data_IF_044714425625
#
_entry.id   IF_044714425625
#
_cell.length_a   1.000
_cell.length_b   1.000
_cell.length_c   1.000
_cell.angle_alpha   90.00
_cell.angle_beta   90.00
_cell.angle_gamma   90.00
#
_symmetry.space_group_name_H-M   'P 1'
#
loop_
_entity.id
_entity.type
_entity.pdbx_description
1 polymer ?
#
# COMPACT_ATOMS: atom_id res chain seq x y z
N UNK A 1 -18.08 -16.02 -5.71
CA UNK A 1 -16.91 -15.42 -6.56
C UNK A 1 -15.68 -14.70 -5.51
N UNK A 2 -14.53 -14.87 -5.62
CA UNK A 2 -13.09 -14.49 -4.97
C UNK A 2 -12.71 -13.56 -4.78
N UNK A 3 -13.13 -12.25 -5.73
CA UNK A 3 -12.38 -11.38 -6.02
C UNK A 3 -13.50 -10.03 -5.38
N UNK A 4 -14.58 -10.72 -4.44
CA UNK A 4 -15.31 -9.88 -3.89
C UNK A 4 -14.80 -8.95 -3.21
N UNK A 5 -14.11 -9.08 -1.77
CA UNK A 5 -13.44 -8.33 -1.59
C UNK A 5 -12.37 -7.27 -1.86
N UNK A 6 -12.29 -7.34 -2.92
CA UNK A 6 -11.69 -6.57 -4.20
C UNK A 6 -12.74 -5.74 -4.92
N UNK A 7 -13.69 -6.07 -4.94
CA UNK A 7 -14.81 -5.26 -6.20
C UNK A 7 -15.88 -4.09 -4.78
N UNK A 8 -16.18 -4.75 -3.98
CA UNK A 8 -17.20 -4.31 -2.63
C UNK A 8 -16.38 -3.37 -1.63
N UNK A 9 -17.21 -2.72 -1.13
CA UNK A 9 -16.03 -2.31 0.38
C UNK A 9 -16.70 -3.65 1.39
N UNK A 10 -15.89 -3.00 2.60
CA UNK A 10 -15.95 -4.13 3.36
C UNK A 10 -17.55 -3.99 4.01
N UNK A 11 -18.24 -5.07 4.39
CA UNK A 11 -19.54 -4.82 4.70
C UNK A 11 -19.42 -4.71 6.44
N UNK A 12 -20.67 -4.01 7.08
CA UNK A 12 -21.14 -3.70 8.36
C UNK A 12 -20.64 -4.82 9.04
N UNK A 13 -20.07 -4.40 10.69
CA UNK A 13 -20.05 -5.51 11.76
C UNK A 13 -21.38 -6.42 11.81
N UNK A 14 -21.55 -7.55 12.05
CA UNK A 14 -22.72 -8.31 12.09
C UNK A 14 -23.14 -8.00 13.17
N UNK A 15 -24.48 -7.68 13.53
CA UNK A 15 -25.43 -7.15 14.73
C UNK A 15 -25.93 -8.35 15.07
N UNK A 16 -26.65 -8.60 16.59
CA UNK A 16 -27.75 -9.47 16.80
C UNK A 16 -28.96 -9.34 15.95
N UNK A 17 -28.87 -8.19 15.23
CA UNK A 17 -30.69 -8.07 14.26
C UNK A 17 -30.23 -8.58 13.21
N UNK A 18 -29.18 -9.04 12.82
CA UNK A 18 -28.15 -9.16 10.92
C UNK A 18 -29.25 -9.96 10.36
N UNK A 19 -29.69 -10.23 9.54
CA UNK A 19 -30.63 -11.25 8.55
C UNK A 19 -29.69 -12.47 7.96
N UNK A 20 -29.99 -13.64 8.22
CA UNK A 20 -29.19 -14.68 7.22
C UNK A 20 -28.91 -14.14 6.19
N UNK A 21 -29.73 -13.06 5.20
CA UNK A 21 -28.98 -13.03 3.81
C UNK A 21 -27.34 -11.64 4.13
N UNK A 22 -27.70 -11.06 5.30
CA UNK A 22 -26.26 -10.16 5.51
C UNK A 22 -24.96 -10.93 6.04
N UNK A 23 -25.28 -12.08 6.90
CA UNK A 23 -24.50 -12.83 7.60
C UNK A 23 -23.79 -13.87 6.47
N UNK A 24 -24.64 -14.27 5.36
CA UNK A 24 -23.88 -15.09 4.07
C UNK A 24 -23.12 -14.07 3.14
N UNK A 25 -23.61 -12.93 2.93
CA UNK A 25 -22.62 -11.85 2.43
C UNK A 25 -21.61 -11.40 3.12
N UNK A 26 -21.42 -11.16 4.14
CA UNK A 26 -20.18 -10.70 5.48
C UNK A 26 -19.37 -12.04 5.58
N UNK A 27 -19.88 -13.53 5.38
CA UNK A 27 -18.84 -14.13 5.53
C UNK A 27 -18.19 -15.22 3.88
N UNK A 28 -19.06 -14.44 3.13
CA UNK A 28 -18.52 -14.84 1.31
C UNK A 28 -17.41 -13.59 1.43
N UNK A 29 -17.74 -12.30 1.79
CA UNK A 29 -16.69 -11.21 1.83
C UNK A 29 -15.34 -11.42 2.66
N UNK A 30 -15.56 -11.87 3.53
CA UNK A 30 -14.35 -12.43 4.77
C UNK A 30 -13.47 -13.42 4.29
N UNK A 31 -14.04 -14.75 3.22
CA UNK A 31 -13.38 -15.89 2.60
C UNK A 31 -12.85 -15.28 1.18
N UNK A 32 -13.47 -13.98 0.70
CA UNK A 32 -12.80 -13.96 -0.37
C UNK A 32 -11.67 -12.83 0.43
N UNK A 33 -11.46 -12.29 1.49
CA UNK A 33 -10.85 -11.38 1.60
C UNK A 33 -9.20 -11.80 1.91
N UNK A 34 -9.95 -13.17 3.20
CA UNK A 34 -8.54 -14.08 3.37
C UNK A 34 -7.82 -14.95 2.42
N UNK A 35 -8.44 -15.28 0.73
CA UNK A 35 -8.22 -15.89 -0.03
C UNK A 35 -7.08 -14.52 -0.72
N UNK A 36 -7.78 -13.73 -1.14
CA UNK A 36 -6.91 -12.98 -1.87
C UNK A 36 -5.69 -12.43 -1.19
N UNK A 37 -5.91 -12.02 0.13
CA UNK A 37 -4.70 -11.46 0.85
C UNK A 37 -3.73 -12.39 0.82
N UNK A 38 -4.13 -14.16 1.24
CA UNK A 38 -3.17 -15.21 0.96
C UNK A 38 -1.93 -15.21 -0.39
N UNK A 39 -3.34 -15.04 -2.05
CA UNK A 39 -2.70 -15.15 -2.93
C UNK A 39 -1.42 -14.00 -3.05
N UNK A 40 -1.93 -12.66 -2.50
CA UNK A 40 -0.77 -11.75 -2.79
C UNK A 40 0.04 -11.70 -1.67
N UNK A 41 0.05 -12.21 -0.65
CA UNK A 41 1.60 -11.89 0.31
C UNK A 41 1.69 -13.37 -0.36
N UNK A 42 1.81 -14.47 -1.23
CA UNK A 42 2.42 -15.68 -1.51
C UNK A 42 2.81 -14.96 -2.78
N UNK A 43 2.30 -14.41 -4.07
CA UNK A 43 3.35 -13.52 -4.65
C UNK A 43 4.05 -12.21 -4.60
N UNK A 44 4.14 -11.77 -3.51
CA UNK A 44 4.80 -10.70 -3.15
C UNK A 44 6.40 -11.42 -2.96
N UNK A 45 7.55 -11.01 -3.15
CA UNK A 45 8.85 -11.36 -2.81
C UNK A 45 8.98 -11.08 -1.25
N UNK A 46 9.94 -11.95 -0.65
CA UNK A 46 9.86 -11.92 0.85
C UNK A 46 10.37 -10.98 1.55
N UNK A 47 11.25 -10.44 0.43
CA UNK A 47 11.96 -8.84 1.08
C UNK A 47 11.08 -7.50 1.14
N UNK A 48 10.22 -8.09 0.72
CA UNK A 48 9.13 -6.94 0.57
C UNK A 48 7.95 -7.11 1.38
N UNK A 49 8.07 -7.97 2.16
CA UNK A 49 7.07 -8.68 3.33
C UNK A 49 7.05 -8.19 4.16
N UNK A 50 8.16 -7.75 4.72
CA UNK A 50 9.14 -6.66 5.80
C UNK A 50 7.73 -5.81 6.61
N UNK A 51 7.38 -4.96 5.46
CA UNK A 51 7.06 -3.24 6.11
C UNK A 51 5.28 -3.61 5.62
N UNK A 52 4.92 -5.02 5.29
CA UNK A 52 3.60 -5.19 4.48
C UNK A 52 2.35 -5.03 5.80
N UNK A 53 1.80 -4.15 6.35
CA UNK A 53 0.38 -4.44 7.44
C UNK A 53 -0.03 -6.16 7.37
N UNK A 54 0.27 -6.44 8.31
CA UNK A 54 -0.26 -7.77 8.66
C UNK A 54 -1.82 -7.91 8.58
N UNK A 55 -2.67 -7.03 9.97
CA UNK A 55 -3.82 -6.87 9.76
C UNK A 55 -4.60 -5.74 8.74
N UNK A 56 -4.77 -6.12 7.85
CA UNK A 56 -5.33 -5.26 6.91
C UNK A 56 -6.59 -6.27 5.63
N UNK A 57 -7.04 -5.55 5.27
CA UNK A 57 -7.85 -5.55 3.88
C UNK A 57 -7.12 -5.78 2.91
N UNK A 58 -7.68 -6.66 1.46
CA UNK A 58 -7.27 -6.80 0.64
C UNK A 58 -7.30 -5.33 -0.09
N UNK A 59 -7.83 -4.33 -0.05
CA UNK A 59 -7.94 -3.35 -0.89
C UNK A 59 -6.72 -2.21 0.38
N UNK A 60 -6.92 -2.58 1.59
CA UNK A 60 -5.74 -2.13 1.89
C UNK A 60 -4.23 -2.27 1.74
N UNK A 61 -4.14 -3.76 1.58
CA UNK A 61 -3.36 -4.00 0.68
C UNK A 61 -2.54 -3.65 -0.63
N UNK A 62 -3.55 -3.83 -1.16
CA UNK A 62 -3.38 -3.25 -2.42
C UNK A 62 -2.55 -1.73 -2.53
N UNK A 63 -3.53 -0.79 -1.70
CA UNK A 63 -3.15 0.46 -1.45
C UNK A 63 -1.67 0.35 -1.07
N UNK A 64 -1.16 0.02 -0.57
CA UNK A 64 -0.21 -0.18 0.72
C UNK A 64 1.00 -0.70 -0.82
N UNK A 65 0.80 -1.29 -1.76
CA UNK A 65 1.37 -1.96 -2.77
C UNK A 65 1.42 -0.86 -3.91
N UNK A 66 0.54 -0.38 -4.08
CA UNK A 66 0.69 1.06 -5.38
C UNK A 66 1.41 2.38 -4.86
N UNK A 67 1.31 2.03 -3.59
CA UNK A 67 2.18 3.64 -2.90
C UNK A 67 3.93 2.99 -2.98
N UNK A 68 3.90 1.69 -2.58
CA UNK A 68 5.69 1.45 -2.66
C UNK A 68 5.83 1.64 -4.02
N UNK A 69 5.32 1.17 -4.99
CA UNK A 69 5.34 0.78 -6.54
C UNK A 69 5.27 1.99 -7.20
N UNK A 70 4.76 3.12 -6.73
CA UNK A 70 4.21 4.60 -7.58
C UNK A 70 5.44 5.13 -8.16
N UNK A 71 5.36 4.83 -9.38
CA UNK A 71 6.47 5.23 -10.49
C UNK A 71 6.44 6.77 -10.40
N UNK A 72 7.54 7.25 -9.85
CA UNK A 72 7.25 8.66 -9.97
C UNK A 72 7.20 9.46 -11.47
N UNK A 73 6.61 10.58 -11.90
CA UNK A 73 6.35 10.75 -12.82
C UNK A 73 7.86 11.56 -13.16
N UNK A 74 8.03 11.71 -15.16
CA UNK A 74 9.16 12.38 -15.54
C UNK A 74 9.19 13.72 -15.25
N UNK A 75 8.08 14.36 -14.83
CA UNK A 75 8.35 15.54 -14.26
C UNK A 75 8.75 15.99 -12.43
N UNK A 76 8.29 14.80 -11.73
CA UNK A 76 8.63 14.84 -10.64
C UNK A 76 10.37 14.08 -10.32
N UNK A 77 10.86 13.28 -11.50
CA UNK A 77 12.12 12.71 -11.58
C UNK A 77 13.24 14.07 -11.87
N UNK A 78 12.52 14.90 -13.22
CA UNK A 78 13.31 16.17 -13.49
C UNK A 78 13.24 16.82 -12.22
N UNK A 79 12.30 17.71 -11.61
CA UNK A 79 12.07 18.39 -10.50
C UNK A 79 13.19 18.17 -9.68
N UNK A 80 13.19 16.66 -8.89
CA UNK A 80 14.21 16.29 -8.28
C UNK A 80 15.83 16.61 -8.84
N UNK A 81 15.83 16.48 -9.68
CA UNK A 81 17.25 16.02 -10.74
C UNK A 81 17.86 17.94 -10.89
N UNK A 82 16.77 18.65 -11.28
CA UNK A 82 17.07 20.64 -11.24
C UNK A 82 17.62 20.52 -9.74
N UNK A 83 16.86 20.16 -8.90
CA UNK A 83 16.77 20.97 -7.69
C UNK A 83 18.58 20.52 -6.97
N UNK A 84 18.73 19.05 -7.38
CA UNK A 84 19.92 18.55 -6.97
C UNK A 84 21.19 19.16 -8.05
N UNK A 85 20.97 19.27 -9.46
CA UNK A 85 21.75 19.88 -10.05
C UNK A 85 21.85 21.74 -10.06
N UNK A 86 21.19 22.19 -9.27
CA UNK A 86 21.10 23.48 -8.49
C UNK A 86 21.63 24.00 -7.37
N UNK A 87 21.61 22.95 -6.60
CA UNK A 87 22.29 22.88 -5.42
C UNK A 87 23.39 23.07 -5.50
N UNK A 88 23.80 24.11 -4.33
CA UNK A 88 25.40 24.99 -4.22
C UNK A 88 25.61 24.93 -2.89
N UNK A 89 26.70 24.68 -2.41
CA UNK A 89 27.52 24.56 -1.08
C UNK A 89 27.51 26.35 -0.84
N UNK A 90 27.26 26.52 0.01
CA UNK A 90 26.72 28.12 0.42
C UNK A 90 28.36 28.33 1.46
N UNK A 91 29.69 27.26 2.03
CA UNK A 91 30.27 27.20 2.86
C UNK A 91 30.03 27.11 4.31
N UNK A 92 28.50 27.01 4.30
CA UNK A 92 28.08 27.04 6.08
C UNK A 92 27.62 25.40 6.34
N UNK A 93 28.10 25.09 7.72
CA UNK A 93 28.11 23.91 8.08
C UNK A 93 29.21 22.51 7.82
N UNK A 94 29.13 21.26 7.89
CA UNK A 94 30.01 20.25 7.53
C UNK A 94 29.57 19.75 6.03
N UNK A 95 30.62 19.85 4.97
CA UNK A 95 30.83 19.65 3.85
C UNK A 95 30.24 17.69 3.68
N UNK A 96 30.54 17.57 4.56
CA UNK A 96 29.80 15.62 4.67
C UNK A 96 28.34 15.85 4.41
N UNK A 97 27.66 16.51 5.61
CA UNK A 97 26.17 17.23 5.47
C UNK A 97 25.44 17.96 3.96
N UNK A 98 26.12 18.47 3.40
CA UNK A 98 25.93 18.88 2.02
C UNK A 98 25.67 18.02 1.38
N UNK A 99 27.02 16.73 1.48
CA UNK A 99 27.14 15.72 0.53
C UNK A 99 25.94 14.78 0.94
N UNK A 100 25.68 14.31 2.21
CA UNK A 100 24.51 13.71 1.95
C UNK A 100 23.07 14.17 1.66
N UNK A 101 22.88 15.66 1.96
CA UNK A 101 21.73 15.90 1.49
C UNK A 101 21.46 16.40 -0.25
N UNK A 102 22.70 15.63 -0.54
CA UNK A 102 22.59 16.07 -2.11
C UNK A 102 22.52 14.77 -2.98
#
# INVERSE_FOLDING_TARGET
NVDLSLVTDKPRDLTVTSTDDEKSVHAAWMKSNRICLLSMRRSILDHLKSDMPTDCTTKELMSAINERYRISSNDDIGSIMQGLFNMKYDGNGVVRDYVIRM
#
